data_IF_532101659253
#
_entry.id   IF_532101659253
#
_cell.length_a   1.000
_cell.length_b   1.000
_cell.length_c   1.000
_cell.angle_alpha   90.00
_cell.angle_beta   90.00
_cell.angle_gamma   90.00
#
_symmetry.space_group_name_H-M   'P 1'
#
loop_
_entity.id
_entity.type
_entity.pdbx_description
1 polymer ?
#
# COMPACT_ATOMS: atom_id res chain seq x y z
N UNK A 1 -23.36 -0.29 -45.12
CA UNK A 1 -22.07 0.52 -44.91
C UNK A 1 -21.90 0.80 -43.54
N UNK A 2 -20.95 -0.06 -43.26
CA UNK A 2 -20.35 0.58 -41.32
C UNK A 2 -19.56 1.61 -41.60
N UNK A 3 -19.69 2.22 -40.20
CA UNK A 3 -19.34 4.15 -40.32
C UNK A 3 -18.06 3.91 -40.14
N UNK A 4 -16.88 4.46 -41.38
CA UNK A 4 -15.47 5.02 -40.84
C UNK A 4 -15.05 5.62 -39.88
N UNK A 5 -15.80 6.35 -39.49
CA UNK A 5 -15.59 7.28 -38.04
C UNK A 5 -15.59 6.18 -36.92
N UNK A 6 -16.03 5.26 -36.24
CA UNK A 6 -15.56 4.65 -35.23
C UNK A 6 -14.59 4.07 -35.43
N UNK A 7 -14.09 3.37 -36.58
CA UNK A 7 -12.97 2.91 -36.58
C UNK A 7 -11.39 4.01 -36.11
N UNK A 8 -11.41 4.99 -36.45
CA UNK A 8 -10.67 6.28 -36.71
C UNK A 8 -10.53 6.61 -34.89
N UNK A 9 -11.54 6.63 -33.85
CA UNK A 9 -11.40 7.12 -32.67
C UNK A 9 -10.94 5.46 -31.97
N UNK A 10 -11.13 4.02 -32.32
CA UNK A 10 -10.39 3.34 -31.91
C UNK A 10 -9.33 3.11 -32.29
N UNK A 11 -8.64 3.74 -33.37
CA UNK A 11 -7.39 3.20 -33.93
C UNK A 11 -6.47 4.40 -32.98
N UNK A 12 -7.27 5.81 -32.83
CA UNK A 12 -5.99 6.62 -32.00
C UNK A 12 -5.84 6.79 -30.72
N UNK A 13 -6.99 5.57 -30.28
CA UNK A 13 -7.32 5.49 -28.60
C UNK A 13 -6.05 4.40 -27.90
N UNK A 14 -5.94 3.26 -29.24
CA UNK A 14 -4.81 2.35 -29.52
C UNK A 14 -3.25 2.81 -29.58
N UNK A 15 -3.55 3.97 -30.27
CA UNK A 15 -1.99 4.75 -30.01
C UNK A 15 -1.45 5.29 -29.00
N UNK A 16 -2.62 6.42 -28.65
CA UNK A 16 -1.98 6.87 -27.24
C UNK A 16 -1.98 6.17 -26.03
N UNK A 17 -2.57 5.11 -25.91
CA UNK A 17 -2.50 3.74 -24.77
C UNK A 17 -1.26 3.29 -25.08
N UNK A 18 -0.63 2.99 -26.02
CA UNK A 18 0.34 2.25 -26.81
C UNK A 18 1.70 3.14 -25.88
N UNK A 19 1.71 4.58 -26.62
CA UNK A 19 2.65 5.54 -26.35
C UNK A 19 2.71 5.91 -24.98
N UNK A 20 1.47 6.00 -24.16
CA UNK A 20 1.37 5.90 -22.70
C UNK A 20 2.19 4.77 -21.79
N UNK A 21 1.49 3.31 -22.70
CA UNK A 21 2.25 2.05 -22.12
C UNK A 21 3.79 1.91 -22.02
N UNK A 22 4.16 2.77 -23.72
CA UNK A 22 5.80 2.29 -23.90
C UNK A 22 6.65 3.35 -22.28
N UNK A 23 6.18 4.55 -22.46
CA UNK A 23 6.39 5.64 -21.43
C UNK A 23 6.46 4.96 -20.00
N UNK A 24 5.17 4.68 -19.70
CA UNK A 24 5.35 3.92 -18.40
C UNK A 24 6.31 2.63 -17.84
N UNK A 25 6.54 2.05 -18.81
CA UNK A 25 7.00 0.80 -19.02
C UNK A 25 8.85 0.86 -18.98
N UNK A 26 8.91 2.08 -19.44
CA UNK A 26 10.32 2.59 -19.06
C UNK A 26 10.68 3.54 -17.63
N UNK A 27 9.64 3.63 -17.37
CA UNK A 27 9.72 4.02 -15.75
C UNK A 27 9.71 3.59 -14.53
N UNK A 28 8.56 2.18 -15.04
CA UNK A 28 8.22 1.22 -14.20
C UNK A 28 6.60 1.84 -13.25
N UNK A 29 6.37 2.82 -13.76
CA UNK A 29 5.49 3.43 -12.71
C UNK A 29 4.73 4.55 -13.96
N UNK A 30 3.04 4.98 -13.46
CA UNK A 30 2.46 5.85 -14.21
C UNK A 30 1.32 6.24 -13.24
N UNK A 31 1.24 7.57 -13.50
CA UNK A 31 0.03 8.36 -12.15
C UNK A 31 -0.85 8.34 -12.88
N UNK A 32 -2.66 8.87 -12.19
CA UNK A 32 -3.50 8.74 -12.66
C UNK A 32 -3.77 9.85 -13.70
N UNK A 33 -2.89 11.21 -13.19
CA UNK A 33 -2.72 12.36 -14.32
C UNK A 33 -1.89 12.11 -15.72
N UNK A 34 -0.92 11.13 -15.26
CA UNK A 34 -0.42 11.11 -16.37
C UNK A 34 -1.58 10.18 -17.56
N UNK A 35 -1.65 9.41 -17.13
CA UNK A 35 -3.44 8.43 -17.84
C UNK A 35 -4.32 9.20 -18.22
N UNK A 36 -5.10 10.21 -17.39
CA UNK A 36 -6.46 10.92 -17.87
C UNK A 36 -5.79 12.15 -18.68
N UNK A 37 -4.71 12.79 -18.62
CA UNK A 37 -3.79 13.87 -19.25
C UNK A 37 -3.66 13.39 -20.88
N UNK A 38 -2.84 11.53 -20.65
CA UNK A 38 -2.97 11.47 -22.49
C UNK A 38 -3.97 10.76 -22.97
N UNK A 39 -4.84 10.43 -21.84
CA UNK A 39 -6.51 9.80 -22.73
C UNK A 39 -7.29 10.96 -22.46
N UNK A 40 -7.25 12.58 -22.51
CA UNK A 40 -7.83 13.74 -22.19
C UNK A 40 -9.16 13.22 -23.55
N UNK A 41 -8.68 13.55 -24.73
CA UNK A 41 -9.05 13.66 -25.54
C UNK A 41 -10.04 12.26 -26.59
N UNK A 42 -9.98 10.91 -25.76
CA UNK A 42 -10.48 9.73 -25.34
C UNK A 42 -11.72 9.71 -24.60
N UNK A 43 -12.75 9.46 -25.17
CA UNK A 43 -14.29 8.99 -24.65
C UNK A 43 -14.12 7.99 -24.46
N UNK A 44 -13.92 7.69 -23.21
CA UNK A 44 -13.27 6.23 -22.56
C UNK A 44 -14.87 5.66 -21.15
N UNK A 45 -15.28 4.64 -21.41
CA UNK A 45 -16.17 4.45 -21.03
C UNK A 45 -15.87 3.36 -19.30
N UNK A 46 -16.21 4.01 -17.69
CA UNK A 46 -15.61 3.37 -16.47
C UNK A 46 -14.93 2.12 -17.21
N UNK A 47 -15.75 0.95 -17.38
CA UNK A 47 -15.63 0.06 -17.83
C UNK A 47 -14.00 -0.16 -18.71
N UNK A 48 -13.85 0.83 -19.68
CA UNK A 48 -12.67 0.54 -20.30
C UNK A 48 -11.41 1.19 -19.62
N UNK A 49 -11.64 1.99 -18.62
CA UNK A 49 -10.55 2.65 -17.86
C UNK A 49 -10.37 1.31 -16.63
N UNK A 50 -10.83 0.78 -16.34
CA UNK A 50 -10.80 -0.78 -15.64
C UNK A 50 -10.08 -1.87 -16.14
N UNK A 51 -9.95 -1.84 -17.78
CA UNK A 51 -9.45 -2.67 -18.33
C UNK A 51 -7.54 -2.24 -18.35
N UNK A 52 -7.81 -0.98 -18.84
CA UNK A 52 -6.58 -0.28 -18.63
C UNK A 52 -5.31 -0.37 -17.73
N UNK A 53 -6.12 -0.41 -16.34
CA UNK A 53 -5.45 -0.44 -15.13
C UNK A 53 -5.42 -2.13 -15.10
N UNK A 54 -6.02 -3.08 -15.23
CA UNK A 54 -5.31 -4.60 -15.27
C UNK A 54 -4.30 -4.56 -16.29
N UNK A 55 -4.46 -3.89 -17.28
CA UNK A 55 -3.29 -3.92 -18.07
C UNK A 55 -1.88 -3.33 -17.76
N UNK A 56 -1.75 -2.88 -17.14
CA UNK A 56 -0.64 -1.73 -16.66
C UNK A 56 -0.16 -2.94 -15.63
N UNK A 57 -0.94 -3.22 -14.55
CA UNK A 57 -0.47 -4.21 -13.44
C UNK A 57 -0.24 -5.36 -14.04
N UNK A 58 -0.83 -6.09 -15.25
CA UNK A 58 -0.18 -7.48 -15.74
C UNK A 58 1.32 -7.17 -16.46
N UNK A 59 1.27 -6.09 -16.62
CA UNK A 59 2.67 -5.73 -17.15
C UNK A 59 3.65 -5.28 -16.13
N UNK A 60 3.32 -5.24 -14.97
CA UNK A 60 3.93 -4.82 -13.93
C UNK A 60 4.60 -3.11 -13.98
N UNK A 61 3.33 -2.38 -14.54
CA UNK A 61 3.60 -1.13 -14.33
C UNK A 61 2.60 -0.71 -12.67
N UNK A 62 2.96 0.28 -11.88
CA UNK A 62 2.24 0.08 -10.77
C UNK A 62 1.61 1.76 -11.34
N UNK A 63 0.03 1.81 -10.97
CA UNK A 63 -0.64 2.97 -10.78
C UNK A 63 -0.83 3.59 -9.76
N UNK A 64 0.12 4.74 -9.74
CA UNK A 64 0.12 5.63 -9.01
C UNK A 64 -1.04 6.26 -8.16
N UNK A 65 -1.85 6.95 -7.87
CA UNK A 65 -2.72 8.52 -7.23
C UNK A 65 -1.77 9.55 -7.05
N UNK A 66 -1.87 10.45 -8.31
CA UNK A 66 -1.40 11.98 -7.68
C UNK A 66 -1.68 12.36 -6.95
N UNK A 67 -1.13 12.88 -5.39
CA UNK A 67 -1.39 13.22 -4.62
C UNK A 67 -0.98 15.10 -5.08
N UNK A 68 -1.75 15.96 -5.06
CA UNK A 68 -1.51 17.00 -5.45
C UNK A 68 -0.29 17.87 -4.34
N UNK A 69 0.79 17.54 -4.18
CA UNK A 69 1.90 18.49 -3.91
C UNK A 69 2.89 18.37 -4.58
N UNK A 70 3.12 19.72 -5.36
CA UNK A 70 4.82 20.12 -5.98
C UNK A 70 5.83 20.18 -4.73
N UNK A 71 7.15 19.30 -5.65
CA UNK A 71 8.38 19.98 -6.04
C UNK A 71 9.80 19.00 -6.75
N UNK A 72 10.06 19.38 -7.32
CA UNK A 72 10.53 19.30 -8.12
C UNK A 72 12.44 18.56 -8.04
N UNK A 73 12.52 18.10 -9.16
CA UNK A 73 14.02 17.51 -9.56
C UNK A 73 14.83 16.21 -8.17
N UNK A 74 15.37 15.21 -8.57
CA UNK A 74 16.01 14.82 -9.53
C UNK A 74 16.70 13.62 -9.56
N UNK A 75 17.34 12.83 -9.90
CA UNK A 75 16.98 11.26 -11.26
C UNK A 75 17.86 10.08 -10.20
N UNK A 76 17.44 8.86 -10.53
CA UNK A 76 18.17 7.80 -10.41
C UNK A 76 17.37 6.77 -9.22
N UNK A 77 17.54 5.35 -9.42
CA UNK A 77 17.74 4.44 -9.96
C UNK A 77 17.49 3.16 -10.28
N UNK A 78 17.15 2.52 -11.43
CA UNK A 78 16.57 0.96 -11.47
C UNK A 78 17.82 0.01 -10.62
N UNK A 79 17.17 -0.40 -9.74
CA UNK A 79 18.16 -2.39 -9.57
C UNK A 79 17.53 -2.60 -8.71
N UNK A 80 16.84 -3.77 -8.25
CA UNK A 80 16.72 -5.02 -8.16
C UNK A 80 16.42 -5.83 -6.63
N UNK A 81 16.30 -7.24 -6.93
CA UNK A 81 15.71 -7.78 -5.55
C UNK A 81 16.79 -8.45 -5.36
N UNK A 82 16.94 -9.22 -4.04
CA UNK A 82 17.86 -9.87 -3.32
C UNK A 82 18.71 -9.41 -2.05
N UNK A 83 18.36 -9.81 -1.26
CA UNK A 83 18.68 -10.38 0.23
C UNK A 83 20.11 -9.08 0.87
N UNK A 84 20.04 -9.80 1.97
CA UNK A 84 20.95 -9.45 3.42
C UNK A 84 21.25 -8.54 3.86
N UNK A 85 20.65 -8.12 5.19
CA UNK A 85 21.51 -7.75 6.80
C UNK A 85 21.81 -6.48 6.30
N UNK A 86 21.15 -5.28 7.16
CA UNK A 86 21.75 -3.81 7.48
C UNK A 86 20.93 -3.09 7.52
N UNK A 87 21.00 -2.42 9.16
CA UNK A 87 20.05 -0.84 9.06
C UNK A 87 18.80 -0.39 8.74
N UNK A 88 17.71 -0.55 9.09
CA UNK A 88 16.80 0.02 8.78
C UNK A 88 16.46 1.10 9.20
N UNK A 89 16.74 2.52 8.25
CA UNK A 89 16.83 3.41 8.41
C UNK A 89 15.47 3.67 9.01
N UNK A 90 15.15 4.94 9.93
CA UNK A 90 14.11 5.28 10.70
C UNK A 90 13.03 6.01 10.23
N UNK A 91 12.94 6.22 8.84
CA UNK A 91 11.91 7.39 8.38
C UNK A 91 11.33 6.80 7.11
N UNK A 92 10.97 5.58 6.64
CA UNK A 92 10.01 5.49 5.56
C UNK A 92 9.13 4.47 5.89
N UNK A 93 8.20 4.15 6.77
CA UNK A 93 7.11 3.29 6.39
C UNK A 93 5.81 4.24 5.90
N UNK A 94 6.05 3.87 4.46
CA UNK A 94 5.04 4.94 3.64
C UNK A 94 2.93 4.76 3.83
N UNK A 95 2.68 5.28 5.05
CA UNK A 95 1.53 5.40 5.61
C UNK A 95 1.16 6.69 4.84
N UNK A 96 1.37 6.91 3.41
CA UNK A 96 0.75 8.17 2.45
C UNK A 96 -0.59 7.34 2.46
N UNK A 97 -1.12 8.66 3.12
CA UNK A 97 -2.61 8.84 3.34
C UNK A 97 -3.63 8.31 2.04
N UNK A 98 -4.18 8.27 1.37
CA UNK A 98 -5.02 8.14 0.16
C UNK A 98 -6.23 9.35 0.10
N UNK A 99 -5.47 10.39 -0.80
CA UNK A 99 -6.09 11.30 -0.55
C UNK A 99 -7.80 11.80 -1.06
N UNK A 100 -8.99 12.30 -0.62
CA UNK A 100 -10.23 11.83 -0.68
C UNK A 100 -11.15 11.10 0.82
N UNK A 101 -10.14 11.06 1.53
CA UNK A 101 -10.57 10.99 3.14
C UNK A 101 -10.39 12.19 4.05
N UNK A 102 -11.75 12.52 4.15
CA UNK A 102 -12.11 13.60 4.93
C UNK A 102 -11.58 14.05 6.32
N UNK A 103 -11.21 14.71 7.27
CA UNK A 103 -10.61 14.92 8.45
C UNK A 103 -11.03 14.44 9.79
N UNK A 104 -12.39 14.00 9.15
CA UNK A 104 -14.11 13.27 10.33
C UNK A 104 -13.73 11.73 9.51
N UNK A 105 -13.15 10.87 8.93
CA UNK A 105 -13.00 9.67 8.63
C UNK A 105 -11.94 8.88 9.81
N UNK A 106 -13.00 7.91 10.03
CA UNK A 106 -12.60 6.93 10.95
C UNK A 106 -11.20 6.35 10.44
N UNK A 107 -10.91 5.91 9.67
CA UNK A 107 -9.84 5.18 9.23
C UNK A 107 -8.86 6.23 9.54
N UNK A 108 -8.85 7.73 8.52
CA UNK A 108 -7.70 8.46 8.88
C UNK A 108 -7.33 9.07 10.31
N UNK A 109 -8.44 9.03 11.49
CA UNK A 109 -8.09 9.53 12.50
C UNK A 109 -7.54 8.00 13.54
N UNK A 110 -7.77 6.69 12.80
CA UNK A 110 -7.40 5.06 13.43
C UNK A 110 -5.52 5.16 13.22
N UNK A 111 -5.34 5.64 11.66
CA UNK A 111 -3.93 5.66 11.02
C UNK A 111 -3.55 6.51 11.74
N UNK A 112 -3.58 7.89 12.08
CA UNK A 112 -3.12 9.03 12.88
C UNK A 112 -2.63 8.21 14.11
N UNK A 113 -3.40 7.90 15.10
CA UNK A 113 -3.58 7.32 16.49
C UNK A 113 -2.14 5.88 16.40
N UNK A 114 -2.18 5.17 15.75
CA UNK A 114 -1.24 4.15 15.66
C UNK A 114 -0.41 4.47 15.24
N UNK A 115 0.06 5.51 14.56
CA UNK A 115 1.08 6.35 13.89
C UNK A 115 1.91 6.89 14.93
N UNK A 116 1.58 6.74 15.62
CA UNK A 116 2.35 7.96 17.45
C UNK A 116 2.92 6.95 18.45
N UNK A 117 1.97 5.39 18.04
CA UNK A 117 3.10 4.41 18.74
C UNK A 117 4.95 4.05 18.48
N UNK A 118 5.25 4.52 19.06
CA UNK A 118 7.05 3.78 18.55
C UNK A 118 6.99 2.15 17.99
N UNK A 119 7.89 1.98 17.72
CA UNK A 119 8.17 0.76 17.11
C UNK A 119 9.32 -0.05 18.26
N UNK A 120 8.75 -1.18 18.53
CA UNK A 120 9.63 -1.82 19.62
C UNK A 120 11.32 -2.37 18.55
N UNK A 121 12.19 -2.58 19.87
CA UNK A 121 13.51 -2.75 19.24
C UNK A 121 12.81 -4.66 19.62
N UNK A 122 13.80 -5.49 19.53
CA UNK A 122 14.01 -6.97 19.44
C UNK A 122 14.00 -7.34 21.08
N UNK A 123 15.12 -6.37 21.56
CA UNK A 123 15.25 -6.78 23.08
C UNK A 123 14.10 -5.77 23.95
N UNK A 124 13.19 -5.10 23.33
CA UNK A 124 11.76 -4.79 24.02
C UNK A 124 10.64 -5.68 24.11
N UNK A 125 10.65 -6.29 22.36
CA UNK A 125 9.98 -7.31 22.48
C UNK A 125 10.25 -8.71 23.18
N UNK A 126 11.54 -8.72 23.62
CA UNK A 126 12.03 -9.90 24.74
C UNK A 126 11.53 -9.67 26.10
N UNK A 127 11.65 -8.59 26.06
CA UNK A 127 11.00 -7.80 27.50
C UNK A 127 9.66 -8.02 27.58
N UNK A 128 8.48 -7.73 26.90
CA UNK A 128 6.89 -7.77 27.35
C UNK A 128 6.95 -8.97 26.77
N UNK A 129 7.31 -9.87 26.56
CA UNK A 129 7.31 -11.26 25.96
C UNK A 129 7.19 -12.08 27.47
N UNK A 130 8.48 -11.82 27.94
CA UNK A 130 8.89 -12.44 29.61
C UNK A 130 7.94 -11.84 30.46
N UNK A 131 6.84 -10.64 30.57
CA UNK A 131 5.71 -10.18 31.59
C UNK A 131 4.89 -10.38 31.07
N UNK A 132 4.51 -11.15 29.88
CA UNK A 132 3.56 -11.67 29.47
C UNK A 132 3.18 -12.95 29.67
N UNK A 133 4.08 -13.43 29.61
CA UNK A 133 4.07 -15.03 30.25
C UNK A 133 3.82 -14.89 31.99
N UNK A 134 3.99 -14.05 32.57
CA UNK A 134 3.74 -13.58 33.64
C UNK A 134 2.27 -12.74 34.24
N UNK A 135 1.95 -12.92 32.88
CA UNK A 135 0.20 -12.55 33.06
C UNK A 135 -0.29 -11.03 32.73
N UNK A 136 0.73 -9.81 32.35
CA UNK A 136 0.90 -8.99 32.71
C UNK A 136 0.05 -8.31 31.18
N UNK A 137 -1.03 -8.12 31.47
CA UNK A 137 -1.95 -7.91 30.16
C UNK A 137 -2.14 -6.30 29.67
N UNK A 138 -0.56 -5.51 30.40
CA UNK A 138 -0.52 -3.87 30.13
C UNK A 138 1.01 -4.68 29.07
N UNK A 139 1.54 -5.58 29.18
CA UNK A 139 2.96 -5.78 28.47
C UNK A 139 2.26 -6.65 26.76
N UNK A 140 0.67 -7.08 27.19
CA UNK A 140 0.36 -7.94 26.42
C UNK A 140 -0.21 -6.58 24.86
N UNK A 141 -0.81 -5.25 26.05
CA UNK A 141 -0.93 -4.45 25.28
C UNK A 141 -0.08 -3.55 24.50
N UNK A 142 0.75 -3.66 24.97
CA UNK A 142 1.83 -2.43 24.34
C UNK A 142 3.08 -2.87 23.11
N UNK A 143 3.20 -4.71 23.35
CA UNK A 143 3.20 -5.61 22.18
C UNK A 143 2.18 -5.48 20.80
N UNK A 144 0.91 -5.29 21.25
CA UNK A 144 -0.13 -5.51 20.32
C UNK A 144 -0.32 -3.82 19.43
N UNK A 145 -0.08 -2.83 20.70
CA UNK A 145 -0.15 -1.38 19.85
C UNK A 145 0.98 -1.45 18.80
N UNK A 146 2.07 -2.01 18.97
CA UNK A 146 3.38 -1.54 18.72
C UNK A 146 3.24 -2.43 17.03
N UNK A 147 2.62 -3.45 16.96
CA UNK A 147 2.59 -4.47 15.96
C UNK A 147 1.00 -3.41 14.96
N UNK A 148 0.32 -2.16 15.08
CA UNK A 148 -0.80 -2.46 14.65
C UNK A 148 -0.22 -1.73 13.52
N UNK A 149 0.64 -1.29 12.88
CA UNK A 149 0.99 -1.03 11.53
C UNK A 149 0.97 -2.10 10.75
N UNK A 150 1.52 -3.10 11.36
CA UNK A 150 1.95 -4.68 10.20
C UNK A 150 0.36 -4.57 9.99
N UNK A 151 -0.82 -4.66 11.29
CA UNK A 151 -1.60 -5.14 10.50
C UNK A 151 -2.47 -4.40 9.40
N UNK A 152 -1.92 -3.19 9.48
CA UNK A 152 -2.99 -2.26 8.22
C UNK A 152 -1.76 -2.76 7.41
N UNK A 153 -0.39 -2.41 7.05
CA UNK A 153 -0.06 -2.92 5.68
C UNK A 153 0.00 -4.31 5.40
N UNK A 154 -0.57 -5.37 5.87
CA UNK A 154 -1.05 -6.47 5.94
C UNK A 154 -2.66 -6.52 5.02
N UNK A 155 -3.44 -5.85 5.90
CA UNK A 155 -4.59 -5.44 5.32
C UNK A 155 -5.15 -4.85 3.98
N UNK A 156 -3.87 -3.70 3.64
CA UNK A 156 -4.10 -2.89 2.39
C UNK A 156 -4.22 -3.99 1.32
N UNK A 157 -3.16 -4.79 1.59
CA UNK A 157 -3.17 -5.89 0.21
C UNK A 157 -4.40 -6.88 -0.06
N UNK A 158 -5.41 -6.42 1.04
CA UNK A 158 -7.11 -7.38 0.68
C UNK A 158 -8.28 -6.13 0.28
N UNK A 159 -7.56 -4.69 0.10
CA UNK A 159 -8.63 -4.04 -0.02
C UNK A 159 -8.99 -4.33 -1.58
N UNK A 160 -10.63 -4.38 -2.03
CA UNK A 160 -10.71 -4.37 -3.29
C UNK A 160 -11.70 -5.49 -3.59
N UNK A 161 -11.67 -6.37 -2.37
CA UNK A 161 -11.96 -7.85 -2.38
C UNK A 161 -13.46 -8.06 -1.86
N UNK A 162 -14.17 -6.74 -2.15
CA UNK A 162 -15.67 -7.09 -1.05
C UNK A 162 -15.62 -6.68 0.17
N UNK A 163 -14.67 -6.62 1.26
CA UNK A 163 -14.73 -6.03 2.51
C UNK A 163 -13.63 -4.42 2.47
N UNK A 164 -14.05 -4.01 3.55
CA UNK A 164 -14.06 -2.77 3.59
C UNK A 164 -12.71 -2.81 4.49
N UNK A 165 -11.70 -1.27 4.46
CA UNK A 165 -10.68 -1.71 5.08
C UNK A 165 -10.52 -1.76 6.58
N UNK A 166 -11.64 -1.42 7.34
CA UNK A 166 -11.97 -1.03 8.84
C UNK A 166 -12.00 -2.97 8.91
N UNK A 167 -12.77 -3.55 8.45
CA UNK A 167 -13.17 -4.91 8.41
C UNK A 167 -11.84 -5.16 8.66
N UNK A 168 -11.23 -5.16 7.71
CA UNK A 168 -10.01 -6.19 7.46
C UNK A 168 -8.92 -5.85 8.70
N UNK A 169 -8.74 -4.41 8.93
CA UNK A 169 -7.62 -3.90 9.83
C UNK A 169 -8.64 -4.64 11.31
N UNK A 170 -9.59 -4.98 11.63
CA UNK A 170 -10.33 -5.57 13.20
C UNK A 170 -10.30 -6.93 12.94
N UNK A 171 -10.37 -7.63 11.57
CA UNK A 171 -10.08 -8.88 11.54
C UNK A 171 -8.25 -9.20 11.95
N UNK A 172 -7.47 -8.63 11.41
CA UNK A 172 -6.22 -8.28 11.12
C UNK A 172 -6.03 -8.34 13.31
N UNK A 173 -6.40 -7.21 13.64
CA UNK A 173 -6.44 -6.93 15.42
C UNK A 173 -6.34 -7.95 15.84
N UNK A 174 -7.12 -9.08 16.02
CA UNK A 174 -8.12 -9.89 16.46
C UNK A 174 -7.18 -11.34 16.38
N UNK A 175 -6.19 -11.34 15.21
CA UNK A 175 -4.69 -12.38 14.73
C UNK A 175 -3.99 -11.60 15.70
N UNK A 176 -4.07 -10.56 15.98
CA UNK A 176 -2.38 -10.03 16.57
C UNK A 176 -2.48 -10.20 17.96
N UNK A 177 -3.56 -9.73 18.19
CA UNK A 177 -3.82 -10.21 19.83
C UNK A 177 -3.53 -11.88 20.09
N UNK A 178 -4.07 -13.06 18.90
CA UNK A 178 -3.85 -14.32 19.30
C UNK A 178 -2.48 -14.37 19.27
N UNK A 179 -2.08 -13.81 18.78
CA UNK A 179 -0.91 -14.25 18.00
C UNK A 179 0.50 -13.35 19.51
N UNK A 180 0.22 -12.12 20.17
CA UNK A 180 0.53 -11.78 21.21
C UNK A 180 0.55 -12.57 22.29
N UNK A 181 -0.75 -13.62 22.84
CA UNK A 181 -0.66 -14.84 23.46
C UNK A 181 -0.05 -15.62 23.55
N UNK A 182 0.67 -16.40 22.10
CA UNK A 182 1.32 -17.56 21.77
C UNK A 182 2.72 -17.31 21.68
N UNK A 183 3.02 -16.10 21.64
CA UNK A 183 4.19 -15.30 21.20
C UNK A 183 5.70 -15.90 22.22
N UNK A 184 6.09 -16.74 21.24
CA UNK A 184 7.63 -17.95 22.14
C UNK A 184 8.48 -17.10 21.32
N UNK A 185 9.51 -15.75 22.47
CA UNK A 185 10.66 -15.01 22.17
C UNK A 185 11.86 -16.18 22.43
N UNK A 186 11.59 -17.77 23.01
CA UNK A 186 12.84 -18.32 23.25
C UNK A 186 13.52 -19.13 22.06
N UNK A 187 12.43 -18.96 20.72
CA UNK A 187 12.32 -19.14 19.39
C UNK A 187 13.43 -18.55 18.47
N UNK A 188 13.61 -17.07 19.01
CA UNK A 188 14.53 -16.79 18.83
C UNK A 188 14.30 -15.54 17.15
N UNK A 189 13.03 -15.67 16.90
CA UNK A 189 12.41 -14.99 15.83
C UNK A 189 11.51 -13.39 16.86
N UNK A 190 11.31 -12.62 15.52
CA UNK A 190 10.42 -11.34 15.92
C UNK A 190 9.59 -11.66 16.02
N UNK A 191 8.67 -10.51 16.93
CA UNK A 191 7.46 -10.80 16.50
C UNK A 191 6.85 -11.09 14.94
N UNK A 192 6.97 -9.99 14.51
CA UNK A 192 6.53 -9.60 12.96
C UNK A 192 6.98 -10.04 11.92
N UNK A 193 7.50 -11.61 12.31
CA UNK A 193 8.22 -12.29 11.00
C UNK A 193 6.63 -13.72 10.70
#
# INVERSE_FOLDING_TARGET
MLNKKEASTVAENIQAVNELMARAKKRGMVTYREIMDSLQDVDLLPEQIDEIYESFSAMGVDVIPHSNAEQDDEPGDAVVEEDVAGEVDQDEYDLTMPEGIGLDDPVRMYLKEIGRVPLLTAEEEVELAKRIEQGDQEAARKLAEANLRLVVSIAKRYVGRGMQLLDLIQEGNLGLIKAVEKFDYRKGFKFST
#
